data_IF_765464586686
#
_entry.id   IF_765464586686
#
_cell.length_a   1.000
_cell.length_b   1.000
_cell.length_c   1.000
_cell.angle_alpha   90.00
_cell.angle_beta   90.00
_cell.angle_gamma   90.00
#
_symmetry.space_group_name_H-M   'P 1'
#
loop_
_entity.id
_entity.type
_entity.pdbx_description
1 polymer ?
#
# COMPACT_ATOMS: atom_id res chain seq x y z
N UNK A 1 42.94 5.28 -22.50
CA UNK A 1 42.06 4.61 -21.74
C UNK A 1 41.10 4.44 -22.68
N UNK A 2 40.40 3.07 -22.92
CA UNK A 2 39.09 2.79 -23.43
C UNK A 2 38.19 2.66 -22.84
N UNK A 3 36.99 4.05 -23.09
CA UNK A 3 35.70 3.90 -21.66
C UNK A 3 35.30 2.23 -22.48
N UNK A 4 35.15 1.37 -21.11
CA UNK A 4 34.04 0.20 -21.30
C UNK A 4 32.82 1.03 -21.54
N UNK A 5 32.37 0.27 -22.52
CA UNK A 5 30.77 0.24 -22.88
C UNK A 5 29.71 -0.69 -22.61
N UNK A 6 28.59 -1.01 -22.15
CA UNK A 6 28.25 -2.07 -22.04
C UNK A 6 26.89 -1.83 -22.89
N UNK A 7 26.09 -2.91 -23.73
CA UNK A 7 25.45 -2.77 -24.44
C UNK A 7 24.26 -2.54 -23.83
N UNK A 8 23.15 -1.30 -23.93
CA UNK A 8 21.87 -1.46 -23.89
C UNK A 8 21.00 -2.67 -23.38
N UNK A 9 21.30 -3.33 -24.53
CA UNK A 9 20.52 -4.92 -24.39
C UNK A 9 20.73 -5.53 -23.03
N UNK A 10 22.06 -5.50 -22.68
CA UNK A 10 22.57 -5.93 -21.29
C UNK A 10 22.06 -5.47 -20.11
N UNK A 11 22.09 -4.14 -20.44
CA UNK A 11 21.66 -3.59 -19.35
C UNK A 11 20.23 -3.30 -19.00
N UNK A 12 19.57 -3.48 -20.15
CA UNK A 12 17.72 -4.03 -19.67
C UNK A 12 17.74 -4.85 -19.19
N UNK A 13 18.40 -6.31 -19.54
CA UNK A 13 18.44 -7.83 -19.11
C UNK A 13 19.16 -7.63 -17.12
N UNK A 14 20.27 -7.06 -17.18
CA UNK A 14 19.93 -6.97 -15.71
C UNK A 14 19.53 -6.17 -14.98
N UNK A 15 18.85 -5.02 -15.42
CA UNK A 15 17.72 -4.18 -14.89
C UNK A 15 16.60 -4.80 -13.99
N UNK A 16 16.19 -6.23 -14.96
CA UNK A 16 14.95 -7.06 -14.86
C UNK A 16 15.68 -8.36 -14.00
N UNK A 17 16.50 -8.32 -13.28
CA UNK A 17 17.08 -9.06 -12.13
C UNK A 17 16.83 -8.31 -10.69
N UNK A 18 15.46 -8.64 -10.33
CA UNK A 18 15.27 -8.10 -8.86
C UNK A 18 16.27 -8.09 -7.48
N UNK A 19 16.11 -7.36 -7.12
CA UNK A 19 17.67 -7.34 -5.66
C UNK A 19 16.96 -9.10 -5.01
N UNK A 20 16.17 -9.04 -4.58
CA UNK A 20 15.57 -10.23 -4.40
C UNK A 20 16.36 -11.54 -4.71
N UNK A 21 16.03 -12.10 -5.95
CA UNK A 21 16.79 -12.95 -6.51
C UNK A 21 17.95 -13.03 -6.73
N UNK A 22 18.65 -11.82 -7.23
CA UNK A 22 20.01 -11.29 -7.16
C UNK A 22 20.65 -11.93 -5.40
N UNK A 23 20.20 -11.48 -4.67
CA UNK A 23 20.65 -11.82 -3.34
C UNK A 23 20.44 -13.68 -2.49
N UNK A 24 19.01 -13.73 -3.51
CA UNK A 24 18.70 -15.33 -3.04
C UNK A 24 19.43 -15.98 -3.74
N UNK A 25 20.14 -15.84 -5.14
CA UNK A 25 20.99 -16.98 -6.20
C UNK A 25 22.46 -16.41 -5.93
N UNK A 26 22.69 -15.68 -5.24
CA UNK A 26 24.37 -15.07 -5.46
C UNK A 26 24.89 -14.92 -4.15
N UNK A 27 24.02 -14.71 -2.85
CA UNK A 27 24.45 -14.08 -2.19
C UNK A 27 23.23 -14.03 -0.96
N UNK A 28 22.69 -15.59 -0.50
CA UNK A 28 21.12 -16.07 0.18
C UNK A 28 21.77 -15.92 1.79
N UNK A 29 22.63 -15.39 2.48
CA UNK A 29 23.53 -15.65 3.55
C UNK A 29 22.97 -13.75 3.99
N UNK A 30 22.87 -13.03 3.06
CA UNK A 30 22.63 -11.82 3.21
C UNK A 30 20.97 -11.44 3.28
N UNK A 31 20.18 -12.53 3.34
CA UNK A 31 18.77 -13.11 3.14
C UNK A 31 18.36 -13.63 4.73
N UNK A 32 17.75 -12.66 5.65
CA UNK A 32 17.14 -13.28 6.64
C UNK A 32 15.65 -13.14 6.70
N UNK A 33 15.28 -14.49 6.40
CA UNK A 33 13.61 -14.59 6.94
C UNK A 33 12.97 -13.98 7.60
N UNK A 34 11.86 -12.74 7.76
CA UNK A 34 11.42 -12.24 8.48
C UNK A 34 9.93 -12.24 9.04
N UNK A 35 9.36 -13.29 7.46
CA UNK A 35 7.99 -13.36 7.56
C UNK A 35 7.56 -14.76 6.24
N UNK A 36 5.72 -14.38 6.18
CA UNK A 36 5.66 -15.16 5.06
C UNK A 36 6.36 -15.01 4.27
N UNK A 37 7.04 -13.47 2.83
CA UNK A 37 7.09 -12.80 2.12
C UNK A 37 7.72 -11.51 2.12
N UNK A 38 8.27 -11.38 3.35
CA UNK A 38 9.32 -10.65 3.91
C UNK A 38 10.99 -11.16 4.38
N UNK A 39 11.88 -10.48 4.25
CA UNK A 39 13.21 -11.15 4.10
C UNK A 39 13.47 -9.60 4.80
N UNK A 40 14.16 -9.41 5.73
CA UNK A 40 15.61 -8.68 6.03
C UNK A 40 17.29 -8.33 5.33
N UNK A 41 17.88 -7.46 5.64
CA UNK A 41 19.09 -8.11 5.01
C UNK A 41 19.80 -8.20 6.52
N UNK A 42 21.05 -8.91 6.21
CA UNK A 42 21.90 -9.50 7.43
C UNK A 42 22.66 -8.67 8.26
N UNK A 43 22.89 -7.68 7.34
CA UNK A 43 23.59 -6.61 8.31
C UNK A 43 23.22 -5.43 8.27
N UNK A 44 21.62 -5.14 7.53
CA UNK A 44 21.16 -3.76 7.86
C UNK A 44 19.59 -4.63 7.95
N UNK A 45 19.27 -4.11 9.44
CA UNK A 45 17.95 -4.78 10.06
C UNK A 45 16.81 -3.99 9.27
N UNK A 46 16.69 -2.70 8.79
CA UNK A 46 16.22 -1.77 8.54
C UNK A 46 16.00 -1.72 6.85
N UNK A 47 17.02 -2.40 6.05
CA UNK A 47 16.59 -2.52 4.57
C UNK A 47 15.51 -4.11 4.27
N UNK A 48 14.40 -4.00 3.92
CA UNK A 48 13.32 -4.82 3.89
C UNK A 48 13.64 -5.41 2.45
N UNK A 49 13.09 -6.52 1.64
CA UNK A 49 12.59 -7.54 0.82
C UNK A 49 11.48 -8.01 0.65
N UNK A 50 10.52 -7.09 -0.10
CA UNK A 50 9.17 -7.78 -0.17
C UNK A 50 8.47 -7.73 -1.66
N UNK A 51 7.92 -8.49 -2.60
CA UNK A 51 6.98 -8.27 -3.05
C UNK A 51 8.15 -7.96 -4.58
N UNK A 52 9.33 -8.52 -4.52
CA UNK A 52 9.94 -7.96 -5.77
C UNK A 52 10.37 -6.25 -5.42
N UNK A 53 10.26 -5.91 -4.37
CA UNK A 53 11.24 -4.67 -4.03
C UNK A 53 11.83 -4.62 -2.73
N UNK A 54 12.66 -3.81 -2.60
CA UNK A 54 13.12 -3.74 -1.64
C UNK A 54 13.14 -2.11 -1.08
N UNK A 55 13.28 -1.80 0.55
CA UNK A 55 13.25 -0.79 0.67
C UNK A 55 13.91 -0.43 1.95
N UNK A 56 15.15 0.62 2.18
CA UNK A 56 15.86 0.88 3.74
C UNK A 56 15.32 1.68 4.11
N UNK A 57 14.51 1.15 5.21
CA UNK A 57 13.87 2.64 5.96
C UNK A 57 14.37 3.36 6.45
N UNK A 58 15.95 3.03 7.21
CA UNK A 58 16.47 4.16 8.28
C UNK A 58 17.19 4.87 6.67
N UNK A 59 17.80 4.93 5.63
CA UNK A 59 17.84 5.34 4.58
C UNK A 59 17.19 6.14 3.76
N UNK A 60 15.50 6.02 3.80
CA UNK A 60 14.45 6.50 2.89
C UNK A 60 14.95 6.36 1.25
N UNK A 61 15.53 5.14 1.31
CA UNK A 61 15.40 4.71 -0.21
C UNK A 61 15.33 3.21 -0.28
N UNK A 62 14.68 2.94 -2.16
CA UNK A 62 14.40 1.89 -2.10
C UNK A 62 14.22 1.91 -3.84
N UNK A 63 13.62 0.38 -4.02
CA UNK A 63 14.65 0.44 -5.47
C UNK A 63 13.57 -0.89 -5.73
N UNK A 64 13.99 -1.46 -6.89
CA UNK A 64 13.39 -2.78 -7.50
C UNK A 64 14.59 -3.97 -8.51
N UNK A 65 15.66 -3.53 -8.80
CA UNK A 65 16.28 -4.20 -9.85
C UNK A 65 17.85 -4.05 -8.46
N UNK A 66 18.67 -5.66 -9.04
CA UNK A 66 19.66 -6.03 -8.93
C UNK A 66 20.44 -4.57 -8.66
N UNK A 67 20.61 -4.32 -9.63
CA UNK A 67 21.06 -2.84 -10.06
C UNK A 67 21.46 -1.58 -9.40
N UNK A 68 20.05 -1.65 -8.70
CA UNK A 68 19.10 -0.14 -8.09
C UNK A 68 20.25 -0.75 -6.34
N UNK A 69 19.84 -2.10 -5.99
CA UNK A 69 20.79 -2.51 -4.43
C UNK A 69 22.46 -2.26 -4.68
N UNK A 70 22.73 -3.12 -5.28
CA UNK A 70 24.30 -2.35 -5.85
C UNK A 70 24.70 -1.29 -5.72
N UNK A 71 24.01 -0.27 -6.27
CA UNK A 71 24.65 1.41 -6.33
C UNK A 71 24.26 1.72 -5.10
N UNK A 72 23.08 1.20 -4.59
CA UNK A 72 22.57 2.41 -3.48
C UNK A 72 22.90 1.58 -2.19
N UNK A 73 23.03 0.37 -2.34
CA UNK A 73 22.98 0.20 -0.91
C UNK A 73 24.58 -0.72 -0.69
N UNK A 74 25.37 -0.82 -1.89
CA UNK A 74 26.36 -1.56 -1.42
C UNK A 74 27.31 -0.67 -2.26
N UNK A 75 27.24 1.11 -2.39
CA UNK A 75 28.15 1.64 -2.75
C UNK A 75 28.96 1.82 -4.24
N UNK A 76 28.72 0.83 -5.46
CA UNK A 76 29.13 0.43 -6.09
C UNK A 76 28.69 1.71 -7.19
N UNK A 77 29.71 2.03 -8.17
CA UNK A 77 29.45 2.44 -9.61
C UNK A 77 28.59 1.63 -10.10
N UNK A 78 27.49 2.52 -11.32
CA UNK A 78 26.91 1.51 -11.92
C UNK A 78 28.07 1.07 -12.88
N UNK A 79 29.01 1.33 -13.14
CA UNK A 79 29.81 0.21 -14.31
C UNK A 79 30.03 -1.01 -13.46
N UNK A 80 30.71 -1.02 -12.27
CA UNK A 80 31.22 -2.21 -10.83
C UNK A 80 30.06 -2.75 -11.28
N UNK A 81 28.97 -2.58 -10.78
CA UNK A 81 27.48 -3.33 -10.04
C UNK A 81 26.90 -4.03 -11.75
N UNK A 82 27.20 -3.13 -13.04
CA UNK A 82 26.91 -3.92 -13.88
C UNK A 82 27.89 -5.59 -14.17
N UNK A 83 29.10 -4.65 -14.29
CA UNK A 83 29.87 -6.07 -14.35
C UNK A 83 30.34 -6.91 -13.37
N UNK A 84 29.92 -6.90 -12.07
CA UNK A 84 30.01 -7.96 -11.26
C UNK A 84 28.63 -8.84 -11.31
N UNK A 85 27.17 -7.78 -11.30
CA UNK A 85 26.22 -9.14 -12.02
C UNK A 85 26.41 -9.72 -13.02
N UNK A 86 27.09 -9.28 -13.85
CA UNK A 86 27.44 -9.95 -15.44
C UNK A 86 28.38 -11.52 -15.62
N UNK A 87 29.25 -11.20 -14.25
CA UNK A 87 30.67 -11.77 -14.14
C UNK A 87 29.69 -13.48 -13.49
N UNK A 88 28.72 -12.85 -11.93
CA UNK A 88 27.88 -13.72 -11.07
C UNK A 88 27.01 -14.76 -11.96
N UNK A 89 26.30 -13.87 -12.76
CA UNK A 89 25.17 -14.38 -14.32
C UNK A 89 25.95 -15.48 -15.26
N UNK A 90 26.82 -15.62 -15.11
CA UNK A 90 28.44 -16.48 -15.91
C UNK A 90 28.76 -17.40 -15.68
N UNK A 91 28.68 -17.28 -14.10
CA UNK A 91 28.96 -18.23 -13.82
C UNK A 91 27.80 -19.42 -13.15
N UNK A 92 26.90 -18.96 -13.02
CA UNK A 92 25.17 -19.70 -12.79
C UNK A 92 23.88 -18.94 -13.37
N UNK A 93 23.65 -19.94 -14.54
CA UNK A 93 22.02 -19.36 -14.45
C UNK A 93 21.40 -18.91 -13.21
N UNK A 94 20.87 -17.56 -13.50
CA UNK A 94 20.10 -17.43 -12.67
C UNK A 94 18.31 -18.21 -12.64
N UNK A 95 18.23 -19.41 -11.58
CA UNK A 95 16.89 -19.91 -11.29
C UNK A 95 16.07 -18.40 -10.81
N UNK A 96 15.82 -17.88 -12.07
CA UNK A 96 14.77 -16.44 -12.07
C UNK A 96 13.52 -17.41 -11.99
N UNK A 97 13.10 -17.44 -10.19
CA UNK A 97 12.55 -17.08 -9.64
C UNK A 97 10.75 -16.44 -10.12
N UNK A 98 10.52 -16.80 -10.66
CA UNK A 98 9.16 -15.63 -11.39
C UNK A 98 8.46 -16.37 -10.06
N UNK A 99 8.12 -15.11 -8.94
CA UNK A 99 7.07 -15.37 -8.31
C UNK A 99 6.12 -15.41 -9.44
N UNK A 100 5.82 -16.47 -9.97
CA UNK A 100 4.23 -16.39 -10.38
C UNK A 100 3.26 -15.58 -9.57
N UNK A 101 3.27 -14.64 -10.40
CA UNK A 101 1.85 -13.75 -9.73
C UNK A 101 0.83 -14.50 -9.57
N UNK A 102 1.33 -15.29 -8.43
CA UNK A 102 -0.45 -15.78 -8.31
C UNK A 102 -1.62 -15.02 -8.37
N UNK A 103 -2.87 -16.08 -9.60
CA UNK A 103 -3.40 -15.06 -10.17
C UNK A 103 -4.42 -14.30 -8.93
N UNK A 104 -4.47 -13.18 -9.29
CA UNK A 104 -5.22 -12.23 -8.14
C UNK A 104 -6.37 -13.29 -7.55
N UNK A 105 -6.51 -13.56 -6.16
CA UNK A 105 -7.81 -13.85 -5.98
C UNK A 105 -8.66 -12.64 -6.24
N UNK A 106 -9.74 -13.33 -6.95
CA UNK A 106 -10.83 -12.36 -7.10
C UNK A 106 -11.48 -11.93 -5.97
N UNK A 107 -11.47 -10.20 -5.70
CA UNK A 107 -12.13 -9.53 -4.46
C UNK A 107 -13.41 -10.04 -4.20
N UNK A 108 -13.50 -10.43 -2.85
CA UNK A 108 -14.46 -10.73 -2.06
C UNK A 108 -14.35 -9.57 -0.68
N UNK A 109 -15.64 -9.55 -0.28
CA UNK A 109 -15.45 -9.30 0.86
C UNK A 109 -15.35 -9.66 2.00
N UNK A 110 -14.51 -8.96 3.18
CA UNK A 110 -14.59 -9.68 4.28
C UNK A 110 -16.39 -10.31 5.09
N UNK A 111 -16.35 -11.43 5.73
CA UNK A 111 -18.05 -11.73 5.83
C UNK A 111 -18.20 -10.70 6.91
N UNK A 112 -19.41 -10.14 6.79
CA UNK A 112 -20.20 -9.35 7.81
C UNK A 112 -20.53 -10.12 9.16
N UNK A 113 -20.83 -9.77 9.68
CA UNK A 113 -21.50 -9.48 11.33
C UNK A 113 -22.83 -9.21 11.45
N UNK A 114 -23.24 -10.33 12.50
CA UNK A 114 -24.88 -9.88 12.46
C UNK A 114 -24.97 -8.34 12.90
N UNK A 115 -24.44 -7.76 13.78
CA UNK A 115 -24.20 -6.76 14.71
C UNK A 115 -23.12 -6.03 14.35
N UNK A 116 -23.21 -4.62 14.95
CA UNK A 116 -22.30 -3.23 14.44
C UNK A 116 -21.96 -2.98 15.85
N UNK A 117 -22.47 -3.88 17.08
CA UNK A 117 -21.97 -2.90 18.30
C UNK A 117 -20.56 -2.30 18.90
N UNK A 118 -19.87 -3.34 18.44
CA UNK A 118 -18.34 -3.17 19.22
C UNK A 118 -17.94 -2.20 18.30
N UNK A 119 -17.98 -2.02 16.85
CA UNK A 119 -17.45 -0.72 15.84
C UNK A 119 -18.16 0.29 16.11
N UNK A 120 -19.62 0.39 16.69
CA UNK A 120 -20.08 1.51 17.04
C UNK A 120 -19.39 2.20 18.14
N UNK A 121 -19.56 1.17 19.27
CA UNK A 121 -18.52 1.51 20.30
C UNK A 121 -17.12 1.97 20.27
N UNK A 122 -16.04 1.24 19.49
CA UNK A 122 -15.14 1.98 18.98
C UNK A 122 -15.09 3.12 18.28
N UNK A 123 -15.93 3.43 17.52
CA UNK A 123 -16.13 4.59 16.29
C UNK A 123 -16.36 5.89 17.52
N UNK A 124 -17.55 5.82 18.00
CA UNK A 124 -18.47 6.31 18.66
C UNK A 124 -17.66 7.11 19.82
N UNK A 125 -17.26 5.85 20.96
CA UNK A 125 -16.46 6.39 22.19
C UNK A 125 -15.04 6.20 22.26
N UNK A 126 -14.71 5.36 21.53
CA UNK A 126 -12.93 5.85 21.56
C UNK A 126 -12.44 6.24 21.06
N UNK A 127 -13.08 6.41 19.58
CA UNK A 127 -12.51 7.54 18.10
C UNK A 127 -13.29 8.65 18.64
N UNK A 128 -14.47 9.03 19.66
CA UNK A 128 -15.22 10.55 19.32
C UNK A 128 -15.53 10.79 18.27
N UNK A 129 -16.42 9.65 17.15
CA UNK A 129 -16.69 10.12 15.82
C UNK A 129 -18.19 10.20 16.09
N UNK A 130 -19.07 11.20 15.43
CA UNK A 130 -20.55 11.88 15.75
C UNK A 130 -20.98 10.39 14.82
N UNK A 131 -21.89 9.41 15.65
CA UNK A 131 -22.96 8.64 15.61
C UNK A 131 -23.52 8.96 14.52
N UNK A 132 -24.15 9.88 13.90
CA UNK A 132 -24.90 10.11 12.72
C UNK A 132 -24.42 9.76 11.73
N UNK A 133 -22.68 10.79 11.69
CA UNK A 133 -21.92 10.17 10.61
C UNK A 133 -21.39 8.62 10.37
N UNK A 134 -21.20 7.56 11.30
CA UNK A 134 -20.92 6.67 11.38
C UNK A 134 -22.03 5.72 10.67
N UNK A 135 -23.13 5.85 11.70
CA UNK A 135 -24.72 4.95 10.97
C UNK A 135 -25.10 5.35 9.47
N UNK A 136 -24.90 6.61 8.91
CA UNK A 136 -25.00 6.77 7.50
C UNK A 136 -23.73 6.34 6.66
N UNK A 137 -22.57 5.61 6.89
CA UNK A 137 -22.12 5.17 6.08
C UNK A 137 -22.08 3.46 6.48
N UNK A 138 -22.70 3.14 7.40
CA UNK A 138 -23.14 2.14 7.62
C UNK A 138 -24.57 1.27 7.01
N UNK A 139 -25.49 2.38 7.24
CA UNK A 139 -26.68 2.15 6.34
C UNK A 139 -26.61 2.16 4.59
N UNK A 140 -25.12 2.85 4.37
CA UNK A 140 -24.68 2.59 2.57
C UNK A 140 -24.17 1.52 2.65
N UNK A 141 -23.77 1.02 3.32
CA UNK A 141 -23.13 -0.45 3.38
C UNK A 141 -21.47 -0.09 3.47
N UNK A 142 -20.48 1.20 3.63
CA UNK A 142 -19.70 1.35 3.44
C UNK A 142 -18.76 1.37 4.54
N UNK A 143 -19.60 1.04 6.00
CA UNK A 143 -19.26 0.79 7.33
C UNK A 143 -19.63 -0.82 7.56
N UNK A 144 -19.11 -1.43 7.64
CA UNK A 144 -19.82 -2.98 8.47
C UNK A 144 -18.65 -3.48 9.71
N UNK A 145 -19.31 -4.16 10.47
CA UNK A 145 -18.04 -4.93 11.57
C UNK A 145 -17.82 -6.20 10.69
N UNK A 146 -17.13 -6.98 10.73
CA UNK A 146 -16.46 -8.22 9.95
C UNK A 146 -16.71 -9.39 11.42
N UNK A 147 -17.39 -9.95 10.93
CA UNK A 147 -17.90 -12.01 11.63
C UNK A 147 -16.34 -12.20 12.74
N UNK A 148 -15.37 -12.20 11.65
CA UNK A 148 -14.39 -12.42 12.51
C UNK A 148 -13.60 -11.56 13.04
N UNK A 149 -13.02 -11.45 14.44
CA UNK A 149 -12.17 -10.37 15.21
C UNK A 149 -12.89 -8.90 15.01
N UNK A 150 -14.30 -8.76 14.81
CA UNK A 150 -15.00 -7.65 15.23
C UNK A 150 -14.33 -6.37 14.46
N UNK A 151 -13.24 -6.86 13.71
CA UNK A 151 -12.82 -5.29 13.14
C UNK A 151 -14.01 -4.44 12.12
N UNK A 152 -13.48 -3.11 12.31
CA UNK A 152 -14.30 -2.03 11.30
C UNK A 152 -13.50 -2.60 9.68
N UNK A 153 -14.55 -3.16 9.49
CA UNK A 153 -14.79 -2.76 7.63
C UNK A 153 -14.98 -1.44 7.12
N UNK A 154 -14.10 -0.83 6.57
CA UNK A 154 -14.41 0.40 5.26
C UNK A 154 -14.19 0.07 4.26
N UNK A 155 -15.45 0.18 3.01
CA UNK A 155 -15.71 -0.58 1.78
C UNK A 155 -15.81 1.06 0.96
N UNK A 156 -14.75 0.44 -0.27
CA UNK A 156 -14.80 1.65 -1.47
C UNK A 156 -15.31 0.55 -2.69
N UNK A 157 -16.25 1.34 -3.51
CA UNK A 157 -17.19 0.76 -4.54
C UNK A 157 -16.75 1.20 -5.63
N UNK A 158 -16.75 0.77 -6.92
CA UNK A 158 -16.85 0.78 -8.49
C UNK A 158 -18.29 0.69 -8.86
N UNK A 159 -19.03 2.05 -8.83
CA UNK A 159 -20.20 2.02 -8.84
C UNK A 159 -21.02 1.57 -7.95
N UNK A 160 -21.28 0.49 -8.46
CA UNK A 160 -22.00 -0.12 -6.96
C UNK A 160 -21.49 -1.46 -7.08
N UNK A 161 -20.67 -2.08 -7.21
CA UNK A 161 -20.01 -3.19 -7.02
C UNK A 161 -18.81 -2.99 -6.01
N UNK A 162 -18.41 -3.38 -4.33
CA UNK A 162 -17.54 -3.18 -3.75
C UNK A 162 -16.17 -3.93 -4.93
N UNK A 163 -15.05 -3.01 -4.51
CA UNK A 163 -13.51 -2.96 -5.10
C UNK A 163 -12.88 -3.06 -4.26
N UNK A 164 -12.77 -2.15 -2.80
CA UNK A 164 -12.03 -2.38 -1.95
C UNK A 164 -12.39 -2.37 -0.76
N UNK A 165 -11.56 -2.80 0.61
CA UNK A 165 -11.89 -3.39 1.47
C UNK A 165 -10.98 -3.05 2.29
N UNK A 166 -10.78 -2.21 3.25
CA UNK A 166 -9.70 -1.69 4.12
C UNK A 166 -9.87 -2.12 5.96
N UNK A 167 -9.46 -2.75 6.50
CA UNK A 167 -9.62 -3.65 7.92
C UNK A 167 -9.02 -2.67 9.32
N UNK A 168 -9.99 -2.31 10.03
CA UNK A 168 -9.09 -1.48 11.20
C UNK A 168 -9.63 -2.69 12.56
N UNK A 169 -8.31 -3.20 13.15
CA UNK A 169 -8.80 -3.58 14.55
C UNK A 169 -9.33 -2.84 15.54
N UNK A 170 -10.66 -3.04 16.44
CA UNK A 170 -10.71 -2.12 17.51
C UNK A 170 -10.22 -3.13 18.74
N UNK A 171 -8.92 -3.82 18.88
CA UNK A 171 -8.43 -4.35 19.95
C UNK A 171 -6.84 -4.18 19.66
N UNK A 172 -6.36 -3.87 18.62
CA UNK A 172 -4.82 -4.36 18.48
C UNK A 172 -4.73 -2.96 17.27
N UNK A 173 -3.06 -2.22 16.90
CA UNK A 173 -2.93 -1.18 16.45
C UNK A 173 -3.42 -2.32 14.72
N UNK A 174 -3.59 -3.20 14.26
CA UNK A 174 -3.57 -3.33 12.88
C UNK A 174 -4.37 -3.00 12.40
N UNK A 175 -3.86 -2.41 10.74
CA UNK A 175 -4.22 -1.99 9.95
C UNK A 175 -3.71 -2.73 8.35
N UNK A 176 -4.85 -2.94 8.10
CA UNK A 176 -4.71 -3.81 6.52
C UNK A 176 -5.81 -3.97 5.52
N UNK A 177 -4.75 -3.29 4.22
CA UNK A 177 -5.68 -3.53 3.57
C UNK A 177 -6.48 -4.75 2.89
N UNK A 178 -7.59 -5.34 2.16
CA UNK A 178 -8.47 -6.33 2.44
C UNK A 178 -7.41 -6.67 0.92
N UNK A 179 -7.07 -8.66 0.94
CA UNK A 179 -6.65 -8.81 -0.32
C UNK A 179 -7.17 -9.22 -1.16
N UNK A 180 -6.75 -8.66 -3.00
CA UNK A 180 -7.44 -8.14 -3.91
C UNK A 180 -8.54 -6.94 -4.07
N UNK A 181 -7.98 -5.82 -3.39
CA UNK A 181 -8.56 -4.88 -3.11
C UNK A 181 -8.32 -3.95 -4.30
N UNK A 182 -8.67 -3.13 -4.95
CA UNK A 182 -8.20 -2.38 -5.88
C UNK A 182 -8.23 -0.44 -4.90
N UNK A 183 -6.93 0.13 -5.06
CA UNK A 183 -7.29 1.27 -4.17
C UNK A 183 -7.53 2.23 -4.90
N UNK A 184 -7.80 2.08 -6.59
CA UNK A 184 -8.42 3.16 -7.18
C UNK A 184 -10.16 3.12 -6.99
N UNK A 185 -10.15 2.55 -5.88
CA UNK A 185 -11.53 2.58 -5.43
C UNK A 185 -11.88 2.38 -3.83
N UNK A 186 -10.81 3.38 -3.27
CA UNK A 186 -10.56 3.47 -1.92
C UNK A 186 -11.91 3.92 -1.01
N UNK A 187 -12.04 3.67 -0.08
CA UNK A 187 -13.64 4.42 0.94
C UNK A 187 -13.42 6.00 0.96
N UNK A 188 -14.54 6.47 0.29
CA UNK A 188 -14.65 7.72 -0.62
C UNK A 188 -16.01 8.13 -0.08
N UNK A 189 -16.35 9.91 -0.28
CA UNK A 189 -17.67 10.21 -0.23
C UNK A 189 -17.87 11.03 -1.25
N UNK A 190 -18.51 10.60 -1.98
CA UNK A 190 -19.34 12.18 -2.99
C UNK A 190 -20.55 12.91 -2.84
N UNK A 191 -20.08 14.16 -3.31
CA UNK A 191 -21.38 14.92 -3.09
C UNK A 191 -21.45 15.98 -4.68
N UNK A 192 -22.64 16.61 -4.41
CA UNK A 192 -23.17 16.99 -5.90
C UNK A 192 -22.89 18.95 -5.74
N UNK A 193 -22.55 19.14 -3.71
CA UNK A 193 -22.57 20.30 -3.22
C UNK A 193 -21.20 21.18 -3.39
N UNK A 194 -20.10 20.27 -3.87
CA UNK A 194 -18.35 20.72 -4.02
C UNK A 194 -17.56 20.28 -5.31
N UNK A 195 -16.96 20.92 -5.88
CA UNK A 195 -16.08 20.47 -7.18
C UNK A 195 -15.04 20.37 -6.40
N UNK A 196 -14.53 20.30 -5.11
CA UNK A 196 -13.40 20.02 -4.05
C UNK A 196 -13.48 18.83 -3.57
N UNK A 197 -12.07 18.28 -3.32
CA UNK A 197 -12.27 16.95 -2.75
C UNK A 197 -10.72 16.76 -1.40
N UNK A 198 -11.80 16.28 -0.55
CA UNK A 198 -10.27 16.38 0.42
C UNK A 198 -10.16 15.07 0.35
N UNK A 199 -8.20 14.80 0.83
CA UNK A 199 -8.01 13.40 0.78
C UNK A 199 -7.16 13.41 1.95
N UNK A 200 -7.49 12.70 2.56
CA UNK A 200 -7.18 11.67 4.19
C UNK A 200 -6.04 10.84 4.18
N UNK A 201 -4.91 10.55 5.01
CA UNK A 201 -4.66 9.08 4.55
C UNK A 201 -5.21 7.69 4.76
N UNK A 202 -6.29 8.16 6.12
CA UNK A 202 -7.02 6.92 6.59
C UNK A 202 -8.61 7.31 6.76
N UNK A 203 -9.34 6.30 6.62
CA UNK A 203 -10.89 6.69 6.82
C UNK A 203 -11.34 6.95 8.11
N UNK A 204 -10.47 6.90 9.41
CA UNK A 204 -10.99 7.16 10.35
C UNK A 204 -10.84 8.99 10.30
N UNK A 205 -9.36 9.27 9.71
CA UNK A 205 -9.03 10.63 9.71
C UNK A 205 -10.40 11.60 8.81
N UNK A 206 -10.85 10.88 7.79
CA UNK A 206 -11.98 11.59 6.90
C UNK A 206 -13.24 11.33 8.22
N UNK A 207 -13.65 10.87 8.26
CA UNK A 207 -14.67 10.72 8.95
C UNK A 207 -14.52 12.06 10.65
N UNK A 208 -12.93 11.69 11.44
CA UNK A 208 -12.67 12.74 11.85
C UNK A 208 -13.24 14.34 11.83
N UNK A 209 -12.70 14.21 10.04
CA UNK A 209 -12.50 15.82 9.51
C UNK A 209 -14.64 15.88 9.56
N UNK A 210 -15.48 15.05 9.24
CA UNK A 210 -16.73 15.33 8.83
C UNK A 210 -17.24 15.36 10.42
N UNK A 211 -17.08 14.92 11.55
CA UNK A 211 -17.62 15.07 12.76
C UNK A 211 -16.88 16.52 13.54
N UNK A 212 -15.66 17.00 12.99
CA UNK A 212 -15.56 18.43 13.24
C UNK A 212 -16.23 19.23 12.17
N UNK A 213 -16.70 19.55 11.32
CA UNK A 213 -17.03 19.87 10.59
C UNK A 213 -19.23 20.12 10.66
N UNK A 214 -19.08 19.12 11.58
CA UNK A 214 -20.55 18.91 12.05
C UNK A 214 -21.14 19.48 13.41
N UNK A 215 -19.75 19.42 14.49
CA UNK A 215 -19.28 20.42 15.27
C UNK A 215 -19.45 22.07 15.16
N UNK A 216 -18.94 22.40 13.80
CA UNK A 216 -19.18 23.56 13.73
C UNK A 216 -20.24 24.14 12.72
N UNK A 217 -21.50 23.44 13.08
CA UNK A 217 -22.54 23.71 12.56
C UNK A 217 -22.54 23.56 10.81
N UNK A 218 -21.38 22.98 10.35
CA UNK A 218 -21.38 22.63 8.78
C UNK A 218 -21.66 21.10 8.06
N UNK A 219 -22.70 21.01 7.06
CA UNK A 219 -22.87 19.65 7.05
C UNK A 219 -22.07 18.57 6.99
N UNK A 220 -21.49 17.84 7.01
CA UNK A 220 -20.97 16.69 7.00
C UNK A 220 -21.07 16.27 5.27
N UNK A 221 -21.55 16.05 5.11
CA UNK A 221 -22.29 16.32 3.19
C UNK A 221 -21.82 17.33 2.44
N UNK A 222 -21.30 18.62 2.77
CA UNK A 222 -20.42 19.67 2.20
C UNK A 222 -19.85 19.19 1.04
N UNK A 223 -18.32 18.19 1.35
CA UNK A 223 -17.49 18.14 0.19
C UNK A 223 -16.81 17.07 0.02
N UNK A 224 -16.33 16.44 -1.10
CA UNK A 224 -15.63 15.33 -1.57
C UNK A 224 -15.14 15.07 -0.52
N UNK A 225 -14.92 13.87 0.05
CA UNK A 225 -13.85 13.12 0.75
C UNK A 225 -13.15 11.95 0.22
N UNK A 226 -11.93 11.52 0.42
CA UNK A 226 -11.28 10.30 -0.19
C UNK A 226 -10.24 10.09 1.38
N UNK A 227 -10.08 8.81 1.08
CA UNK A 227 -9.47 8.03 2.25
C UNK A 227 -8.50 7.69 1.20
N UNK A 228 -6.97 7.76 1.44
CA UNK A 228 -5.95 6.89 0.34
C UNK A 228 -6.38 5.26 1.20
N UNK A 229 -6.40 5.01 2.14
CA UNK A 229 -5.78 3.77 2.74
C UNK A 229 -4.71 3.08 3.56
N UNK A 230 -3.77 4.69 3.44
CA UNK A 230 -2.64 4.43 3.93
C UNK A 230 -1.96 5.11 2.68
N UNK A 231 -0.86 6.09 3.18
CA UNK A 231 0.32 7.15 2.29
C UNK A 231 1.13 5.76 1.13
N UNK A 232 0.93 5.39 0.48
CA UNK A 232 1.76 4.90 -0.25
C UNK A 232 1.85 5.54 -1.96
N UNK A 233 2.50 6.03 -2.50
CA UNK A 233 2.30 6.16 -3.65
C UNK A 233 1.63 5.54 -5.05
N UNK A 234 1.61 4.75 -4.92
CA UNK A 234 0.77 4.04 -6.39
C UNK A 234 -0.46 4.43 -6.25
N UNK A 235 -0.96 5.22 -5.23
CA UNK A 235 -3.29 5.81 -5.48
C UNK A 235 -3.38 7.13 -6.14
N UNK A 236 -2.36 7.54 -7.16
CA UNK A 236 -2.41 8.89 -7.42
C UNK A 236 -2.57 8.55 -9.08
N UNK A 237 -2.26 8.01 -9.49
CA UNK A 237 -2.39 7.69 -11.35
C UNK A 237 -3.31 7.27 -12.16
N UNK A 238 -4.53 6.68 -11.69
CA UNK A 238 -4.91 6.36 -12.84
C UNK A 238 -6.89 6.91 -12.62
N UNK A 239 -6.90 7.95 -11.60
CA UNK A 239 -8.47 8.53 -11.81
C UNK A 239 -8.10 10.27 -11.09
N UNK A 240 -7.53 10.77 -12.32
CA UNK A 240 -8.02 12.29 -12.35
C UNK A 240 -9.39 12.57 -12.73
N UNK A 241 -10.20 13.13 -11.84
CA UNK A 241 -11.10 13.58 -12.61
C UNK A 241 -10.18 15.18 -12.48
N UNK A 242 -10.26 16.01 -13.39
CA UNK A 242 -10.05 17.78 -13.41
C UNK A 242 -10.33 18.49 -12.25
N UNK A 243 -10.12 17.94 -11.23
CA UNK A 243 -10.64 18.54 -10.04
C UNK A 243 -9.63 18.99 -9.37
N UNK A 244 -9.38 20.80 -8.82
CA UNK A 244 -8.15 20.90 -7.92
C UNK A 244 -8.59 20.05 -6.37
N UNK A 245 -7.28 19.41 -5.99
CA UNK A 245 -6.77 18.61 -5.13
C UNK A 245 -6.54 19.84 -3.80
N UNK A 246 -7.00 20.69 -2.62
CA UNK A 246 -6.85 20.98 -1.64
C UNK A 246 -6.51 19.78 -0.51
N UNK A 247 -5.03 19.63 -0.13
CA UNK A 247 -4.77 19.13 0.89
C UNK A 247 -5.31 20.10 2.36
N UNK A 248 -5.65 18.87 3.43
CA UNK A 248 -5.75 19.34 4.27
C UNK A 248 -5.00 18.49 5.19
N UNK A 249 -4.12 19.88 5.97
CA UNK A 249 -2.99 19.83 6.58
C UNK A 249 -2.95 19.28 7.91
#
# INVERSE_FOLDING_TARGET
MSKKYIPKSTVAKIRNLSAFDYLHNYHPDLLIRNGRTDYIHAEHDSLHFSNGKWYWWSQKKGGTSALDYLVTVEGYTFMQACEKIMNEMNVSAPVISHVQEKPKKPFTLPPKDETNDDIMDYLCNVRMLDPEIVNYFIAKGQIYQSRFYKNVVFVGYDNKTPAYAFKRSITTDMKQEHAGSNKAFSFSFSTVYSDEVHVFEGAIDMLSYMTLQKMDDIPFYRNNCLSLGGATAVSTSQNEPDLPIALAA
#
